data_IF_764587824125
#
_entry.id   IF_764587824125
#
_cell.length_a   1.000
_cell.length_b   1.000
_cell.length_c   1.000
_cell.angle_alpha   90.00
_cell.angle_beta   90.00
_cell.angle_gamma   90.00
#
_symmetry.space_group_name_H-M   'P 1'
#
loop_
_entity.id
_entity.type
_entity.pdbx_description
1 polymer ?
#
# COMPACT_ATOMS: atom_id res chain seq x y z
N UNK A 1 -30.61 10.18 -4.17
CA UNK A 1 -29.63 11.28 -3.66
C UNK A 1 -28.67 10.44 -2.71
N UNK A 2 -27.34 11.02 -2.46
CA UNK A 2 -26.08 10.58 -1.08
C UNK A 2 -26.95 9.68 0.05
N UNK A 3 -27.73 10.55 0.88
CA UNK A 3 -28.61 10.18 1.82
C UNK A 3 -29.22 9.10 1.81
N UNK A 4 -30.15 9.09 0.53
CA UNK A 4 -30.53 7.64 -0.26
C UNK A 4 -28.96 6.02 -0.43
N UNK A 5 -28.54 6.53 -1.00
CA UNK A 5 -27.64 5.45 -0.98
C UNK A 5 -26.87 5.00 0.20
N UNK A 6 -26.86 5.81 1.24
CA UNK A 6 -26.04 5.63 2.25
C UNK A 6 -26.87 4.84 3.32
N UNK A 7 -28.57 4.87 3.20
CA UNK A 7 -29.41 4.56 3.88
C UNK A 7 -29.47 2.97 3.11
N UNK A 8 -29.28 2.93 1.72
CA UNK A 8 -29.37 1.63 0.85
C UNK A 8 -27.99 0.75 1.54
N UNK A 9 -26.90 1.38 1.29
CA UNK A 9 -25.61 0.40 2.02
C UNK A 9 -26.08 -0.18 3.43
N UNK A 10 -26.40 0.88 4.13
CA UNK A 10 -26.80 0.53 5.85
C UNK A 10 -27.71 -0.83 5.90
N UNK A 11 -28.57 -1.30 4.97
CA UNK A 11 -29.08 -2.52 5.12
C UNK A 11 -28.37 -3.91 4.28
N UNK A 12 -27.26 -3.14 3.66
CA UNK A 12 -26.18 -3.97 2.75
C UNK A 12 -25.06 -4.24 3.87
N UNK A 13 -24.54 -3.63 4.53
CA UNK A 13 -23.33 -3.65 5.31
C UNK A 13 -23.61 -3.66 6.89
N UNK A 14 -22.38 -4.68 7.73
CA UNK A 14 -23.14 -3.92 8.86
C UNK A 14 -22.72 -2.95 10.18
N UNK A 15 -22.91 -2.12 9.33
CA UNK A 15 -22.43 -0.75 9.50
C UNK A 15 -23.88 0.21 9.80
N UNK A 16 -24.00 1.20 10.88
CA UNK A 16 -24.82 1.72 10.77
C UNK A 16 -24.90 3.39 9.74
N UNK A 17 -25.87 3.45 9.85
CA UNK A 17 -26.05 4.68 8.41
C UNK A 17 -25.29 5.85 9.20
N UNK A 18 -25.53 6.25 10.80
CA UNK A 18 -24.27 7.06 10.81
C UNK A 18 -22.62 6.63 11.11
N UNK A 19 -22.54 6.14 10.63
CA UNK A 19 -21.08 5.13 10.77
C UNK A 19 -20.65 5.46 9.17
N UNK A 20 -21.59 5.26 8.07
CA UNK A 20 -21.76 5.78 7.00
C UNK A 20 -21.64 6.57 6.48
N UNK A 21 -21.95 7.49 6.77
CA UNK A 21 -22.27 9.26 6.73
C UNK A 21 -21.07 9.39 7.32
N UNK A 22 -20.16 9.11 8.65
CA UNK A 22 -19.27 9.95 8.68
C UNK A 22 -17.75 9.46 7.49
N UNK A 23 -18.19 8.44 7.59
CA UNK A 23 -16.93 7.46 5.71
C UNK A 23 -16.83 8.61 4.95
N UNK A 24 -18.11 8.82 4.42
CA UNK A 24 -18.32 9.62 3.28
C UNK A 24 -18.24 11.10 3.28
N UNK A 25 -18.16 11.71 4.74
CA UNK A 25 -17.96 12.84 4.93
C UNK A 25 -16.25 13.02 4.99
N UNK A 26 -15.80 12.26 5.93
CA UNK A 26 -14.20 12.05 5.70
C UNK A 26 -13.36 11.79 4.39
N UNK A 27 -13.82 10.66 3.57
CA UNK A 27 -13.48 10.55 2.11
C UNK A 27 -13.85 11.77 1.59
N UNK A 28 -14.41 12.97 1.51
CA UNK A 28 -15.11 14.04 0.77
C UNK A 28 -13.68 14.86 1.41
N UNK A 29 -13.73 14.97 3.00
CA UNK A 29 -12.42 15.88 2.97
C UNK A 29 -11.28 15.47 2.44
N UNK A 30 -11.04 14.32 2.62
CA UNK A 30 -9.94 13.27 2.10
C UNK A 30 -9.50 13.70 0.23
N UNK A 31 -10.53 14.46 -0.80
CA UNK A 31 -10.43 14.36 -1.62
C UNK A 31 -10.94 13.60 -2.51
N UNK A 32 -11.61 12.74 -2.35
CA UNK A 32 -12.03 11.64 -3.35
C UNK A 32 -13.25 12.10 -3.65
N UNK A 33 -13.21 12.16 -5.40
CA UNK A 33 -14.30 12.57 -6.68
C UNK A 33 -15.88 11.79 -5.95
N UNK A 34 -16.59 13.15 -6.45
CA UNK A 34 -18.24 12.85 -6.25
C UNK A 34 -18.96 11.39 -6.79
N UNK A 35 -17.93 10.84 -7.65
CA UNK A 35 -18.20 10.19 -8.74
C UNK A 35 -18.00 8.55 -8.30
N UNK A 36 -16.71 8.60 -7.16
CA UNK A 36 -15.83 7.38 -7.14
C UNK A 36 -16.50 7.38 -5.10
N UNK A 37 -16.94 8.63 -4.81
CA UNK A 37 -17.46 8.31 -3.01
C UNK A 37 -18.24 7.77 -2.65
N UNK A 38 -19.36 6.99 -3.52
CA UNK A 38 -19.71 5.90 -2.81
C UNK A 38 -19.38 4.49 -2.54
N UNK A 39 -18.54 4.13 -3.94
CA UNK A 39 -18.15 2.97 -3.67
C UNK A 39 -16.90 2.82 -2.50
N UNK A 40 -15.98 3.98 -2.76
CA UNK A 40 -14.70 3.89 -1.41
C UNK A 40 -15.64 4.19 -0.01
N UNK A 41 -16.78 4.54 0.02
CA UNK A 41 -17.34 4.58 1.32
C UNK A 41 -17.91 3.53 1.72
N UNK A 42 -18.72 2.53 1.09
CA UNK A 42 -18.51 1.12 0.83
C UNK A 42 -17.93 0.27 1.66
N UNK A 43 -16.39 0.38 0.54
CA UNK A 43 -14.97 -0.43 0.76
C UNK A 43 -14.73 -0.40 1.84
N UNK A 44 -14.52 1.28 2.23
CA UNK A 44 -13.71 1.37 3.61
C UNK A 44 -14.46 1.04 4.75
N UNK A 45 -16.00 1.08 4.91
CA UNK A 45 -17.00 0.38 6.01
C UNK A 45 -16.36 -1.28 6.13
N UNK A 46 -16.54 -1.75 4.71
CA UNK A 46 -16.43 -3.13 4.64
C UNK A 46 -14.80 -3.45 5.56
N UNK A 47 -13.82 -2.81 4.83
CA UNK A 47 -12.54 -2.89 6.02
C UNK A 47 -12.98 -2.46 7.28
N UNK A 48 -13.82 -1.41 8.16
CA UNK A 48 -13.52 -1.38 9.05
C UNK A 48 -14.56 -3.20 9.65
N UNK A 49 -15.13 -3.76 8.84
CA UNK A 49 -15.92 -4.78 9.77
C UNK A 49 -15.35 -5.79 9.50
N UNK A 50 -13.91 -5.88 8.31
CA UNK A 50 -13.59 -7.57 8.30
C UNK A 50 -12.08 -7.44 8.51
N UNK A 51 -11.49 -6.12 9.15
CA UNK A 51 -10.10 -6.11 10.00
C UNK A 51 -9.87 -5.69 10.99
N UNK A 52 -8.84 -5.16 11.93
CA UNK A 52 -8.36 -4.72 13.03
C UNK A 52 -8.36 -2.64 12.75
N UNK A 53 -8.67 -2.42 11.76
CA UNK A 53 -9.03 -0.87 11.69
C UNK A 53 -10.19 -0.59 11.47
N UNK A 54 -10.47 1.06 12.52
CA UNK A 54 -11.69 1.38 11.93
C UNK A 54 -12.00 1.78 10.65
N UNK A 55 -13.41 2.18 10.05
CA UNK A 55 -13.76 2.60 8.40
C UNK A 55 -13.09 3.86 8.29
N UNK A 56 -12.86 4.93 9.49
CA UNK A 56 -12.22 6.16 9.25
C UNK A 56 -10.74 5.91 9.01
N UNK A 57 -10.11 4.73 9.89
CA UNK A 57 -8.69 4.78 9.66
C UNK A 57 -8.24 4.00 8.59
N UNK A 58 -9.17 3.86 7.76
CA UNK A 58 -9.10 2.70 6.58
C UNK A 58 -9.08 4.11 5.59
N UNK A 59 -10.15 4.57 5.62
CA UNK A 59 -10.37 5.59 4.43
C UNK A 59 -9.31 6.50 4.93
N UNK A 60 -9.04 7.19 5.60
CA UNK A 60 -7.78 8.06 5.85
C UNK A 60 -6.59 7.48 5.19
N UNK A 61 -5.97 6.62 5.54
CA UNK A 61 -4.95 5.52 5.24
C UNK A 61 -4.66 5.29 3.89
N UNK A 62 -5.93 5.03 3.58
CA UNK A 62 -5.95 4.19 1.81
C UNK A 62 -5.81 5.40 1.09
N UNK A 63 -6.81 6.46 1.08
CA UNK A 63 -6.82 7.71 0.65
C UNK A 63 -5.53 8.45 0.28
N UNK A 64 -4.69 8.75 1.50
CA UNK A 64 -3.31 8.87 1.42
C UNK A 64 -2.41 8.63 0.48
N UNK A 65 -2.37 7.06 0.50
CA UNK A 65 -1.95 5.82 -0.12
C UNK A 65 -1.91 6.05 -1.48
N UNK A 66 -3.06 6.19 -2.01
CA UNK A 66 -3.33 6.25 -3.37
C UNK A 66 -3.10 7.79 -3.77
N UNK A 67 -3.56 8.55 -2.85
CA UNK A 67 -2.76 10.05 -3.39
C UNK A 67 -1.28 9.92 -3.91
N UNK A 68 -0.23 8.85 -3.08
CA UNK A 68 0.98 9.41 -3.12
C UNK A 68 1.27 8.21 -4.21
N UNK A 69 0.86 7.35 -4.46
CA UNK A 69 0.97 6.06 -5.19
C UNK A 69 0.34 6.58 -6.67
N UNK A 70 -0.30 7.32 -6.80
CA UNK A 70 -1.62 7.88 -8.12
C UNK A 70 -2.19 6.40 -8.55
N UNK A 71 -2.88 5.47 -7.44
CA UNK A 71 -3.65 4.80 -7.27
C UNK A 71 -5.07 5.53 -8.66
N UNK A 72 -5.31 4.24 -9.00
CA UNK A 72 -6.78 4.75 -9.70
C UNK A 72 -7.71 3.89 -8.34
N UNK A 73 -8.80 5.29 -8.64
CA UNK A 73 -10.08 5.37 -7.53
C UNK A 73 -10.68 3.41 -7.81
N UNK A 74 -10.64 3.35 -9.38
CA UNK A 74 -11.04 1.68 -9.33
C UNK A 74 -10.58 0.19 -8.55
N UNK A 75 -9.67 0.81 -7.79
CA UNK A 75 -8.39 0.03 -7.50
C UNK A 75 -8.45 -0.22 -5.95
N UNK A 76 -9.23 0.33 -4.79
CA UNK A 76 -9.35 0.69 -3.45
C UNK A 76 -9.82 -1.16 -3.27
N UNK A 77 -11.17 -1.43 -3.90
CA UNK A 77 -11.52 -2.98 -3.80
C UNK A 77 -10.69 -3.67 -3.43
N UNK A 78 -10.06 -3.90 -4.75
CA UNK A 78 -8.72 -4.59 -4.99
C UNK A 78 -7.61 -4.25 -4.04
N UNK A 79 -7.24 -3.76 -3.78
CA UNK A 79 -6.17 -2.99 -2.67
C UNK A 79 -6.37 -4.03 -1.35
N UNK A 80 -7.80 -3.21 -0.79
CA UNK A 80 -8.21 -3.95 0.03
C UNK A 80 -8.49 -5.57 0.61
N UNK A 81 -8.83 -6.26 -0.75
CA UNK A 81 -8.98 -7.40 -0.80
C UNK A 81 -7.17 -8.34 -0.68
N UNK A 82 -6.22 -7.24 -1.22
CA UNK A 82 -4.98 -7.66 -1.18
C UNK A 82 -4.44 -7.42 0.28
N UNK A 83 -4.98 -6.73 1.30
CA UNK A 83 -4.45 -6.17 2.58
C UNK A 83 -5.23 -6.99 3.41
N UNK A 84 -6.44 -7.55 3.04
CA UNK A 84 -7.36 -8.71 4.16
C UNK A 84 -6.84 -9.55 3.77
N UNK A 85 -6.46 -10.73 2.35
CA UNK A 85 -5.71 -11.79 2.49
C UNK A 85 -4.12 -11.83 3.39
N UNK A 86 -3.44 -10.67 2.79
CA UNK A 86 -2.15 -10.44 3.87
C UNK A 86 -1.89 -10.83 5.29
N UNK A 87 -3.13 -10.06 5.55
CA UNK A 87 -3.42 -9.83 7.01
C UNK A 87 -3.98 -11.50 7.79
N UNK A 88 -4.88 -11.89 6.69
CA UNK A 88 -4.99 -13.64 7.70
C UNK A 88 -4.15 -14.48 6.89
N UNK A 89 -2.79 -14.12 6.28
CA UNK A 89 -1.79 -15.38 5.80
C UNK A 89 -0.60 -15.04 6.59
N UNK A 90 -0.42 -13.96 6.62
CA UNK A 90 0.93 -13.31 7.56
C UNK A 90 1.08 -12.65 9.27
N UNK A 91 2.05 -13.10 9.81
CA UNK A 91 2.09 -12.94 10.96
C UNK A 91 1.82 -11.70 11.60
N UNK A 92 1.03 -10.67 11.03
CA UNK A 92 0.76 -9.40 11.27
C UNK A 92 -0.77 -9.36 10.81
N UNK A 93 -1.08 -7.51 11.08
CA UNK A 93 -2.15 -6.99 11.04
C UNK A 93 -2.29 -6.11 10.24
N UNK A 94 -3.83 -6.01 9.41
CA UNK A 94 -4.09 -5.02 8.26
C UNK A 94 -3.61 -3.74 8.30
N UNK A 95 -3.71 -3.25 9.62
CA UNK A 95 -3.23 -1.94 10.69
C UNK A 95 -2.12 -1.40 10.34
N UNK A 96 -0.84 -2.82 10.74
CA UNK A 96 0.67 -2.76 10.62
C UNK A 96 1.21 -2.81 9.15
N UNK A 97 0.17 -3.71 8.00
CA UNK A 97 0.27 -3.89 6.92
C UNK A 97 0.42 -2.22 5.85
N UNK A 98 -1.05 -1.96 6.46
CA UNK A 98 -1.12 -0.29 5.82
C UNK A 98 -0.38 0.95 6.43
N UNK A 99 -0.37 0.89 7.91
CA UNK A 99 0.86 1.77 8.42
C UNK A 99 2.29 1.39 7.90
N UNK A 100 2.76 0.60 7.73
CA UNK A 100 4.65 0.22 6.87
C UNK A 100 4.04 0.73 5.04
N UNK A 101 2.89 -0.04 4.60
CA UNK A 101 2.92 0.37 3.07
C UNK A 101 2.61 2.20 2.69
N UNK A 102 2.06 2.64 3.95
CA UNK A 102 1.87 4.36 3.33
C UNK A 102 3.43 5.05 3.46
N UNK A 103 4.21 4.22 4.54
CA UNK A 103 5.88 4.76 4.77
C UNK A 103 6.38 4.14 3.51
N UNK A 104 6.05 3.16 3.01
CA UNK A 104 6.99 2.51 1.77
C UNK A 104 6.44 3.43 0.99
N UNK A 105 5.03 4.18 0.51
CA UNK A 105 4.08 4.25 -0.70
C UNK A 105 5.10 5.04 -1.35
N UNK A 106 6.07 6.17 -1.31
CA UNK A 106 6.58 7.22 -2.27
C UNK A 106 8.14 6.29 -2.70
N UNK A 107 8.41 5.50 -2.18
CA UNK A 107 10.03 5.29 -2.62
C UNK A 107 9.49 3.58 -3.19
N UNK A 108 8.51 2.81 -3.22
CA UNK A 108 8.41 2.02 -4.00
C UNK A 108 7.23 2.99 -4.89
N UNK A 109 6.88 3.51 -5.20
CA UNK A 109 6.29 4.19 -6.60
C UNK A 109 7.35 4.54 -7.74
N UNK A 110 8.08 4.80 -6.68
CA UNK A 110 9.70 5.42 -7.50
C UNK A 110 10.38 4.48 -7.76
N UNK A 111 10.40 3.08 -7.55
CA UNK A 111 11.46 2.07 -7.80
C UNK A 111 10.30 1.05 -8.61
N UNK A 112 9.02 1.63 -9.05
CA UNK A 112 8.03 1.11 -10.37
C UNK A 112 7.78 -0.26 -9.17
N UNK A 113 7.44 -0.17 -8.02
CA UNK A 113 6.18 -1.41 -7.53
C UNK A 113 5.03 -0.71 -7.28
N UNK A 114 4.31 -1.90 -7.59
CA UNK A 114 3.00 -2.02 -8.01
C UNK A 114 2.49 -1.95 -6.14
N UNK A 115 1.01 -0.92 -6.34
CA UNK A 115 0.39 -0.95 -4.63
C UNK A 115 0.61 -2.30 -4.08
N UNK A 116 0.01 -3.58 -4.58
CA UNK A 116 0.05 -4.56 -4.32
C UNK A 116 1.14 -5.12 -3.77
N UNK A 117 1.98 -5.02 -4.28
CA UNK A 117 4.05 -5.57 -4.44
C UNK A 117 4.60 -4.40 -3.19
N UNK A 118 3.76 -3.36 -2.41
CA UNK A 118 3.80 -2.49 -1.94
C UNK A 118 3.70 -2.95 -0.15
N UNK A 119 2.26 -3.22 -0.68
CA UNK A 119 1.85 -4.04 0.82
C UNK A 119 2.46 -5.33 0.90
N UNK A 120 2.53 -6.16 -0.11
CA UNK A 120 3.55 -7.09 0.06
C UNK A 120 4.71 -7.60 0.95
N UNK A 121 5.74 -6.40 0.24
CA UNK A 121 6.67 -6.26 1.67
C UNK A 121 6.33 -5.17 2.61
N UNK A 122 5.21 -4.27 2.71
CA UNK A 122 5.14 -4.35 4.02
C UNK A 122 4.30 -5.48 5.11
N UNK A 123 3.56 -6.32 4.76
CA UNK A 123 3.10 -7.28 5.32
C UNK A 123 4.30 -8.69 5.22
N UNK A 124 5.56 -8.44 4.74
CA UNK A 124 6.36 -9.40 4.86
C UNK A 124 7.49 -8.96 5.85
N UNK A 125 7.76 -7.51 5.77
CA UNK A 125 8.58 -7.03 6.92
C UNK A 125 7.60 -6.64 8.58
N UNK A 126 6.71 -6.26 8.47
CA UNK A 126 5.84 -6.28 9.57
C UNK A 126 5.80 -7.74 10.27
N UNK A 127 5.43 -8.82 9.23
CA UNK A 127 5.51 -10.12 10.17
C UNK A 127 6.69 -10.87 10.68
N UNK A 128 7.88 -10.19 10.85
CA UNK A 128 8.97 -10.42 11.84
C UNK A 128 9.70 -9.51 12.34
N UNK A 129 8.05 -8.47 13.11
CA UNK A 129 8.07 -8.04 14.16
C UNK A 129 8.99 -6.66 13.41
N UNK A 130 9.53 -6.27 12.62
CA UNK A 130 9.86 -4.67 12.13
C UNK A 130 8.41 -3.93 12.29
N UNK A 131 8.78 -2.78 13.57
CA UNK A 131 7.88 -1.89 13.35
C UNK A 131 8.02 -1.11 12.10
N UNK A 132 6.70 -0.41 11.70
CA UNK A 132 6.47 1.00 10.72
C UNK A 132 7.29 1.68 10.64
N UNK A 133 7.82 2.23 11.65
CA UNK A 133 8.44 4.36 11.48
C UNK A 133 10.02 3.21 10.98
N UNK A 134 10.50 2.44 12.16
CA UNK A 134 11.95 2.64 11.56
C UNK A 134 12.25 1.53 10.43
N UNK A 135 11.42 0.37 10.34
CA UNK A 135 11.67 -0.21 8.96
C UNK A 135 11.18 0.37 7.51
N UNK A 136 9.98 1.18 7.75
CA UNK A 136 9.88 2.01 6.79
C UNK A 136 10.60 3.02 6.35
N UNK A 137 11.48 3.61 7.18
CA UNK A 137 12.40 4.46 7.42
C UNK A 137 13.71 3.50 6.52
N UNK A 138 14.09 2.40 7.24
CA UNK A 138 15.38 1.53 6.35
C UNK A 138 15.19 1.33 4.61
N UNK A 139 13.97 0.82 4.70
CA UNK A 139 13.46 -0.05 3.68
C UNK A 139 13.38 1.39 2.55
N UNK A 140 13.01 1.99 2.79
CA UNK A 140 13.18 4.00 1.70
C UNK A 140 14.11 4.47 1.58
N UNK A 141 14.96 4.41 2.47
CA UNK A 141 16.22 4.44 2.02
C UNK A 141 17.58 3.61 0.99
N UNK A 142 16.85 2.18 1.35
CA UNK A 142 17.53 0.97 0.70
C UNK A 142 17.03 1.16 -1.05
N UNK A 143 15.98 1.56 -0.63
CA UNK A 143 15.01 1.88 -2.03
C UNK A 143 15.73 2.74 -3.52
N UNK A 144 16.01 3.58 -2.52
CA UNK A 144 16.25 5.12 -2.91
C UNK A 144 17.79 4.97 -3.31
N UNK A 145 18.47 4.12 -2.85
CA UNK A 145 19.82 3.73 -2.90
C UNK A 145 20.48 2.87 -3.98
N UNK A 146 18.92 1.81 -4.26
CA UNK A 146 18.89 1.26 -5.67
C UNK A 146 18.68 1.94 -6.64
N UNK A 147 18.04 2.97 -6.46
CA UNK A 147 17.43 3.61 -7.40
C UNK A 147 18.59 4.90 -8.13
N UNK A 148 19.17 5.44 -6.95
CA UNK A 148 20.31 5.82 -7.38
C UNK A 148 21.15 5.55 -7.94
N UNK A 149 21.85 4.01 -7.58
CA UNK A 149 22.88 3.53 -8.16
C UNK A 149 22.44 3.13 -9.53
N UNK A 150 21.16 2.70 -10.01
CA UNK A 150 20.51 2.18 -11.51
C UNK A 150 21.08 3.34 -12.10
N UNK A 151 20.50 4.58 -11.66
CA UNK A 151 20.58 5.76 -12.66
C UNK A 151 22.07 6.18 -12.97
N UNK A 152 23.05 6.12 -11.67
CA UNK A 152 24.27 6.32 -11.55
C UNK A 152 25.18 5.69 -12.49
N UNK A 153 25.00 4.40 -12.56
CA UNK A 153 25.90 3.10 -12.57
C UNK A 153 27.03 3.67 -11.64
N UNK A 154 27.85 2.68 -11.83
CA UNK A 154 29.52 2.71 -11.46
C UNK A 154 29.66 1.57 -10.33
N UNK A 155 30.14 2.09 -9.04
CA UNK A 155 30.53 0.84 -7.64
C UNK A 155 29.87 0.84 -7.10
N UNK A 156 28.90 1.60 -6.79
CA UNK A 156 27.61 1.22 -6.43
C UNK A 156 26.47 0.52 -6.64
N UNK A 157 26.27 0.72 -8.05
CA UNK A 157 25.55 -0.38 -9.05
C UNK A 157 26.50 -1.97 -8.91
N UNK A 158 27.16 -1.75 -8.82
CA UNK A 158 28.13 -3.27 -9.21
C UNK A 158 28.14 -3.99 -8.09
N UNK A 159 28.11 -3.18 -6.54
CA UNK A 159 28.23 -3.75 -5.46
C UNK A 159 26.36 -4.68 -4.78
N UNK A 160 25.28 -3.71 -5.33
CA UNK A 160 24.18 -4.27 -5.37
C UNK A 160 23.73 -5.17 -6.38
N UNK A 161 24.31 -5.43 -7.58
CA UNK A 161 24.19 -6.39 -8.31
C UNK A 161 25.11 -7.78 -8.01
N UNK A 162 26.23 -7.56 -7.34
CA UNK A 162 27.09 -8.43 -6.35
C UNK A 162 26.37 -9.36 -5.48
N UNK A 163 25.58 -8.28 -4.65
CA UNK A 163 25.19 -9.19 -3.69
C UNK A 163 23.65 -10.09 -3.97
N UNK A 164 23.28 -9.37 -4.89
CA UNK A 164 22.16 -9.80 -5.78
C UNK A 164 22.01 -11.23 -6.98
N UNK A 165 23.54 -11.70 -6.68
CA UNK A 165 24.48 -12.46 -7.41
C UNK A 165 24.06 -12.15 -8.82
N UNK A 166 23.89 -11.07 -9.95
CA UNK A 166 23.98 -10.57 -11.12
C UNK A 166 24.82 -9.96 -11.44
N UNK A 167 25.25 -9.69 -12.93
CA UNK A 167 26.11 -8.47 -13.43
C UNK A 167 25.41 -7.23 -13.44
N UNK A 168 26.07 -5.69 -13.45
CA UNK A 168 25.51 -4.44 -13.53
C UNK A 168 24.20 -4.73 -14.12
N UNK A 169 24.64 -5.06 -15.26
CA UNK A 169 23.77 -5.11 -16.45
C UNK A 169 22.15 -5.58 -16.13
N UNK A 170 22.72 -6.83 -15.84
CA UNK A 170 21.41 -7.70 -15.53
C UNK A 170 21.09 -7.35 -13.98
N UNK A 171 21.22 -6.83 -12.87
CA UNK A 171 20.90 -6.02 -12.18
C UNK A 171 19.87 -5.12 -12.65
N UNK A 172 20.30 -4.08 -13.43
CA UNK A 172 19.60 -2.80 -13.62
C UNK A 172 18.69 -2.73 -14.70
N UNK A 173 18.78 -4.16 -14.91
CA UNK A 173 17.91 -4.34 -16.37
C UNK A 173 16.22 -4.92 -15.22
N UNK A 174 17.03 -6.14 -14.34
CA UNK A 174 15.98 -6.67 -13.48
C UNK A 174 14.78 -5.33 -12.72
N UNK A 175 15.80 -4.42 -12.10
CA UNK A 175 15.74 -3.60 -11.55
C UNK A 175 14.47 -2.47 -12.07
N UNK A 176 14.46 -2.24 -13.82
CA UNK A 176 13.45 -1.21 -14.52
C UNK A 176 12.12 -1.97 -14.76
N UNK A 177 12.58 -3.24 -15.40
CA UNK A 177 11.40 -4.36 -15.45
C UNK A 177 10.83 -5.38 -14.35
N UNK A 178 11.44 -5.23 -13.11
CA UNK A 178 10.71 -5.69 -12.54
C UNK A 178 11.78 -6.20 -10.64
N UNK A 179 11.24 -4.76 -10.41
CA UNK A 179 11.98 -4.14 -8.90
C UNK A 179 11.91 -4.91 -8.06
N UNK A 180 10.44 -5.71 -7.84
CA UNK A 180 10.20 -6.53 -6.78
C UNK A 180 11.23 -7.67 -6.89
N UNK A 181 11.45 -8.35 -7.93
CA UNK A 181 12.45 -9.59 -7.89
C UNK A 181 13.81 -9.06 -8.07
N UNK A 182 14.14 -7.97 -8.39
CA UNK A 182 15.37 -7.27 -7.85
C UNK A 182 15.20 -7.35 -6.73
N UNK A 183 14.85 -6.97 -6.13
CA UNK A 183 15.07 -6.70 -4.41
C UNK A 183 14.99 -7.58 -3.53
N UNK A 184 13.50 -8.78 -4.31
CA UNK A 184 14.34 -10.18 -3.65
C UNK A 184 14.95 -11.17 -3.54
N UNK A 185 16.19 -11.00 -5.00
CA UNK A 185 17.02 -11.25 -5.63
C UNK A 185 18.57 -11.10 -4.08
N UNK A 186 18.01 -9.58 -3.91
CA UNK A 186 19.22 -8.29 -2.75
C UNK A 186 19.01 -9.16 -1.88
N UNK A 187 17.74 -9.15 -1.22
CA UNK A 187 17.67 -9.68 -0.04
C UNK A 187 17.66 -11.06 0.78
N UNK A 188 17.67 -11.79 -0.24
CA UNK A 188 17.35 -13.32 -0.24
C UNK A 188 18.74 -14.23 -0.57
#
# INVERSE_FOLDING_TARGET
AMSDSIKALSTEIPATTEEIAAVAEAAGQLGIQKDALLDFTEIMTMLGTATNMTADEAATSLARFANITGMATDNYGRLGSVIVDLGNNFATTESEIVAMGTRLASAGKLAGLTEPEIMALAAAMSSVGIEAEAGGTAMTQTLNAIEKAVAKGGDDLAEFARIAGMSSEEFSSAWKNDAMSALTSFIG
#
